data_IF_677176307559
#
_entry.id   IF_677176307559
#
_cell.length_a   1.000
_cell.length_b   1.000
_cell.length_c   1.000
_cell.angle_alpha   90.00
_cell.angle_beta   90.00
_cell.angle_gamma   90.00
#
_symmetry.space_group_name_H-M   'P 1'
#
loop_
_entity.id
_entity.type
_entity.pdbx_description
1 polymer ?
#
# COMPACT_ATOMS: atom_id res chain seq x y z
N UNK A 1 18.28 -9.93 21.87
CA UNK A 1 18.57 -8.84 22.34
C UNK A 1 16.75 -8.28 22.33
N UNK A 2 15.81 -8.01 22.99
CA UNK A 2 14.99 -7.68 21.98
C UNK A 2 14.72 -6.07 22.50
N UNK A 3 14.69 -5.26 21.39
CA UNK A 3 14.64 -4.18 21.07
C UNK A 3 13.33 -3.91 21.77
N UNK A 4 13.72 -2.32 22.90
CA UNK A 4 13.02 -2.29 23.51
C UNK A 4 12.34 -0.89 22.42
N UNK A 5 10.77 -1.32 22.53
CA UNK A 5 9.36 -0.71 21.70
C UNK A 5 9.70 0.49 22.40
N UNK A 6 9.86 1.98 22.16
CA UNK A 6 9.96 3.20 22.01
C UNK A 6 8.37 3.57 22.14
N UNK A 7 7.97 3.68 23.23
CA UNK A 7 6.57 4.31 23.81
C UNK A 7 6.54 5.15 22.84
N UNK A 8 5.41 5.97 21.77
CA UNK A 8 4.87 6.83 21.20
C UNK A 8 4.70 7.42 21.92
N UNK A 9 5.03 9.06 21.34
CA UNK A 9 4.47 9.91 22.04
C UNK A 9 2.73 10.41 21.33
N UNK A 10 2.17 10.74 22.16
CA UNK A 10 0.90 11.19 21.77
C UNK A 10 0.29 11.64 20.52
N UNK A 11 1.83 12.51 19.54
CA UNK A 11 1.50 13.02 18.56
C UNK A 11 2.29 12.06 17.28
N UNK A 12 3.06 11.25 17.43
CA UNK A 12 3.16 10.09 16.84
C UNK A 12 2.30 9.00 16.67
N UNK A 13 1.66 8.82 17.91
CA UNK A 13 0.42 7.92 17.95
C UNK A 13 -0.44 8.49 17.02
N UNK A 14 -1.11 9.57 16.30
CA UNK A 14 -2.41 10.20 15.93
C UNK A 14 -1.54 10.01 14.50
N UNK A 15 -0.16 10.28 13.85
CA UNK A 15 0.44 10.20 12.88
C UNK A 15 -0.03 8.45 12.16
N UNK A 16 0.57 8.06 13.27
CA UNK A 16 0.32 6.59 12.83
C UNK A 16 -1.02 5.89 12.65
N UNK A 17 -2.12 6.86 13.68
CA UNK A 17 -3.63 6.33 13.62
C UNK A 17 -4.24 6.76 12.19
N UNK A 18 -3.78 7.78 11.75
CA UNK A 18 -4.31 8.18 10.73
C UNK A 18 -3.22 7.42 9.39
N UNK A 19 -2.19 7.15 9.11
CA UNK A 19 -1.76 6.42 8.56
C UNK A 19 -2.11 4.68 8.12
N UNK A 20 -3.07 4.56 9.45
CA UNK A 20 -3.30 2.98 9.89
C UNK A 20 -4.71 2.71 8.91
N UNK A 21 -5.38 3.91 9.16
CA UNK A 21 -6.68 4.54 8.81
C UNK A 21 -6.54 4.70 6.51
N UNK A 22 -5.98 4.52 6.57
CA UNK A 22 -5.24 4.62 5.38
C UNK A 22 -4.17 3.80 4.57
N UNK A 23 -4.09 2.21 5.04
CA UNK A 23 -3.05 1.52 5.02
C UNK A 23 -2.34 1.50 3.31
N UNK A 24 -3.52 1.53 2.51
CA UNK A 24 -3.25 1.43 1.06
C UNK A 24 -3.09 2.70 0.38
N UNK A 25 -2.63 3.91 0.97
CA UNK A 25 -2.09 5.07 0.51
C UNK A 25 -0.68 5.58 0.67
N UNK A 26 -0.75 6.34 -0.29
CA UNK A 26 0.59 6.64 0.35
C UNK A 26 0.98 8.84 0.45
N UNK A 27 1.29 9.15 1.31
CA UNK A 27 0.88 10.45 1.56
C UNK A 27 2.24 11.47 1.61
N UNK A 28 2.30 12.49 1.07
CA UNK A 28 3.27 13.25 1.11
C UNK A 28 3.36 13.91 3.02
N UNK A 29 4.78 14.34 3.42
CA UNK A 29 4.91 14.55 5.11
C UNK A 29 3.49 16.07 4.67
N UNK A 30 3.28 17.25 4.18
CA UNK A 30 2.57 17.63 3.96
C UNK A 30 0.66 17.67 4.49
N UNK A 31 0.45 16.47 3.66
CA UNK A 31 -1.18 16.27 3.47
C UNK A 31 -0.97 15.23 5.05
N UNK A 32 -0.57 14.57 5.64
CA UNK A 32 0.22 13.75 6.90
C UNK A 32 -0.34 14.76 7.89
N UNK A 33 0.16 16.18 8.17
CA UNK A 33 0.59 17.19 8.70
C UNK A 33 -0.88 17.93 8.71
N UNK A 34 -1.63 18.40 7.99
CA UNK A 34 -2.65 18.98 7.30
C UNK A 34 -3.92 17.93 8.03
N UNK A 35 -3.77 16.48 7.67
CA UNK A 35 -4.54 15.81 8.30
C UNK A 35 -4.72 15.64 9.80
N UNK A 36 -3.50 15.35 10.13
CA UNK A 36 -3.10 15.74 12.07
C UNK A 36 -3.61 16.65 12.55
N UNK A 37 -3.07 17.77 11.85
CA UNK A 37 -3.65 18.95 12.73
C UNK A 37 -5.02 19.13 12.61
N UNK A 38 -5.62 18.79 11.58
CA UNK A 38 -7.27 18.96 11.96
C UNK A 38 -7.77 18.11 12.95
N UNK A 39 -7.48 16.63 13.43
CA UNK A 39 -7.61 15.53 13.76
C UNK A 39 -7.21 15.98 15.19
N UNK A 40 -5.97 16.61 15.51
CA UNK A 40 -5.46 16.85 16.67
C UNK A 40 -6.26 18.28 17.12
N UNK A 41 -6.68 19.16 16.60
CA UNK A 41 -6.76 20.30 16.56
C UNK A 41 -5.92 21.22 17.42
N UNK A 42 -4.51 21.03 17.06
CA UNK A 42 -3.52 21.55 17.56
C UNK A 42 -2.66 22.09 16.22
N UNK A 43 -2.17 23.31 16.00
CA UNK A 43 -1.14 23.35 14.87
C UNK A 43 0.21 22.92 15.32
N UNK A 44 1.08 22.34 14.01
CA UNK A 44 2.33 21.85 14.13
C UNK A 44 2.66 22.63 13.13
N UNK A 45 3.81 22.31 13.20
CA UNK A 45 4.56 22.77 11.86
C UNK A 45 5.81 21.59 11.35
N UNK A 46 5.87 21.75 9.70
CA UNK A 46 6.41 20.97 9.51
C UNK A 46 8.04 20.35 9.86
N UNK A 47 8.36 20.82 10.46
CA UNK A 47 9.89 20.78 10.86
C UNK A 47 9.21 19.48 12.02
N UNK A 48 8.30 20.15 13.07
CA UNK A 48 7.42 18.73 13.93
C UNK A 48 7.55 17.78 13.15
N UNK A 49 6.69 17.73 11.99
CA UNK A 49 6.54 16.56 11.38
C UNK A 49 7.89 15.92 10.59
N UNK A 50 8.97 16.71 10.12
CA UNK A 50 10.06 15.88 10.00
C UNK A 50 10.29 14.75 10.61
N UNK A 51 10.40 15.47 12.07
CA UNK A 51 11.33 14.96 13.14
C UNK A 51 10.30 13.60 13.56
N UNK A 52 8.67 14.45 13.77
CA UNK A 52 8.40 12.64 13.83
C UNK A 52 7.86 11.39 12.85
N UNK A 53 8.22 11.87 11.49
CA UNK A 53 8.34 10.81 9.95
C UNK A 53 9.69 10.14 10.32
N UNK A 54 10.70 10.92 10.72
CA UNK A 54 12.33 10.52 10.73
C UNK A 54 11.75 8.77 12.04
N UNK A 55 11.43 9.35 13.36
CA UNK A 55 11.50 8.54 14.13
C UNK A 55 10.63 7.41 13.65
N UNK A 56 9.32 7.39 13.34
CA UNK A 56 8.35 7.26 12.78
C UNK A 56 8.91 5.76 11.94
N UNK A 57 9.72 6.58 10.68
CA UNK A 57 10.38 5.17 10.08
C UNK A 57 11.57 4.90 10.60
N UNK A 58 12.40 5.23 11.12
CA UNK A 58 13.23 4.24 12.44
C UNK A 58 12.79 3.04 13.36
N UNK A 59 11.83 3.48 13.70
CA UNK A 59 10.94 2.71 14.77
C UNK A 59 10.32 1.60 13.53
N UNK A 60 10.17 1.82 12.14
CA UNK A 60 9.17 0.82 11.65
C UNK A 60 8.27 1.02 11.47
N UNK A 61 7.50 1.77 11.94
CA UNK A 61 6.13 1.99 11.94
C UNK A 61 5.16 2.71 10.92
N UNK A 62 6.24 3.34 10.00
CA UNK A 62 6.03 4.16 8.76
C UNK A 62 6.71 3.89 7.40
N UNK A 63 6.46 3.91 6.58
CA UNK A 63 7.74 2.82 5.50
C UNK A 63 7.92 4.64 4.35
N UNK A 64 8.60 4.83 4.28
CA UNK A 64 8.80 5.92 2.90
C UNK A 64 9.16 5.18 1.52
N UNK A 65 8.92 5.79 0.68
CA UNK A 65 8.54 5.07 -0.98
C UNK A 65 10.20 5.13 -1.04
N UNK A 66 10.68 4.44 -1.63
CA UNK A 66 12.24 4.22 -2.50
C UNK A 66 12.21 4.92 -3.94
N UNK A 67 10.62 4.42 -4.42
CA UNK A 67 10.59 5.33 -5.96
C UNK A 67 10.08 7.00 -5.88
N UNK A 68 9.51 7.33 -4.53
CA UNK A 68 8.84 8.17 -4.55
C UNK A 68 8.77 8.65 -3.17
N UNK A 69 10.18 9.15 -2.92
CA UNK A 69 11.08 10.10 -1.61
C UNK A 69 10.05 11.25 -0.87
N UNK A 70 9.19 11.28 -1.24
CA UNK A 70 7.86 12.18 -0.76
C UNK A 70 7.31 11.62 -0.04
N UNK A 71 7.05 10.63 -0.52
CA UNK A 71 5.55 10.19 -0.34
C UNK A 71 5.79 8.60 0.83
N UNK A 72 4.98 8.70 2.57
CA UNK A 72 4.99 8.34 3.40
C UNK A 72 3.55 6.76 3.46
N UNK A 73 3.98 5.75 3.96
CA UNK A 73 2.51 4.99 4.23
C UNK A 73 3.10 3.89 5.03
N UNK A 74 1.94 3.45 6.20
CA UNK A 74 1.95 2.92 7.24
C UNK A 74 2.53 1.48 6.78
N UNK A 75 3.90 1.21 7.64
CA UNK A 75 4.10 -0.45 7.52
C UNK A 75 3.37 -1.44 7.99
N UNK A 76 2.38 -1.65 7.26
CA UNK A 76 1.51 -2.82 7.06
C UNK A 76 2.41 -4.17 8.01
N UNK A 77 2.38 -4.16 9.17
CA UNK A 77 3.38 -5.27 10.16
C UNK A 77 2.78 -6.60 9.10
N UNK A 78 3.93 -7.19 8.40
CA UNK A 78 4.14 -8.56 7.61
C UNK A 78 3.99 -9.36 9.53
N UNK A 79 3.32 -9.58 9.67
CA UNK A 79 2.51 -10.33 11.08
C UNK A 79 2.19 -11.22 10.45
N UNK A 80 1.95 -11.56 9.43
CA UNK A 80 1.78 -13.26 9.04
C UNK A 80 2.97 -14.20 8.82
N UNK A 81 3.81 -14.48 9.52
CA UNK A 81 4.76 -15.01 9.78
C UNK A 81 4.29 -16.87 8.83
N UNK A 82 3.79 -16.36 7.56
CA UNK A 82 4.18 -17.92 7.35
C UNK A 82 5.59 -18.04 7.01
N UNK A 83 6.71 -18.06 8.00
CA UNK A 83 8.00 -19.08 8.19
C UNK A 83 8.35 -20.30 7.08
N UNK A 84 7.98 -20.03 5.64
CA UNK A 84 8.37 -21.45 5.37
C UNK A 84 10.04 -20.93 5.10
N UNK A 85 10.68 -22.03 6.42
CA UNK A 85 12.18 -21.92 6.37
C UNK A 85 12.23 -23.03 5.25
N UNK A 86 12.97 -23.00 3.91
CA UNK A 86 13.66 -23.23 3.08
C UNK A 86 15.24 -24.23 3.36
N UNK A 87 15.30 -24.73 4.18
CA UNK A 87 16.28 -25.40 4.38
C UNK A 87 16.67 -26.77 3.65
N UNK A 88 17.19 -25.90 2.79
CA UNK A 88 17.84 -26.93 1.49
C UNK A 88 19.42 -27.27 1.88
N UNK A 89 19.42 -28.60 2.80
CA UNK A 89 20.13 -29.48 2.88
C UNK A 89 19.59 -30.89 2.79
N UNK A 90 20.31 -31.80 1.88
CA UNK A 90 19.75 -33.03 1.57
C UNK A 90 18.57 -33.81 1.16
N UNK A 91 19.24 -33.42 -0.15
CA UNK A 91 18.44 -33.97 -1.71
C UNK A 91 18.98 -35.71 -1.29
N UNK A 92 17.89 -36.51 -0.64
CA UNK A 92 18.35 -38.06 -1.16
C UNK A 92 17.06 -38.69 -1.38
N UNK A 93 16.34 -39.33 -2.42
CA UNK A 93 15.54 -39.92 -2.95
C UNK A 93 14.97 -40.88 -1.84
N UNK A 94 13.54 -40.67 -1.54
CA UNK A 94 12.89 -41.71 -0.85
C UNK A 94 11.74 -42.29 -1.35
N UNK A 95 11.39 -42.71 -1.86
CA UNK A 95 9.68 -43.05 -2.75
C UNK A 95 9.28 -43.29 -1.43
N UNK A 96 8.09 -42.42 -1.30
CA UNK A 96 6.91 -42.69 -0.08
C UNK A 96 5.60 -43.56 -0.47
N UNK A 97 5.64 -44.92 0.14
CA UNK A 97 4.58 -45.84 0.03
C UNK A 97 3.98 -44.98 0.85
N UNK A 98 2.52 -44.75 0.78
CA UNK A 98 1.86 -44.11 2.25
C UNK A 98 1.73 -45.09 2.77
N UNK A 99 1.75 -44.66 4.09
CA UNK A 99 1.57 -45.30 5.06
C UNK A 99 0.50 -44.89 5.99
N UNK A 100 -0.54 -45.60 6.15
CA UNK A 100 -2.14 -45.96 6.66
C UNK A 100 -2.08 -44.88 7.76
N UNK A 101 -2.43 -43.63 7.69
CA UNK A 101 -2.97 -43.22 9.48
C UNK A 101 -4.23 -42.95 9.49
N UNK A 102 -4.71 -44.34 9.85
CA UNK A 102 -6.44 -43.81 10.79
C UNK A 102 -6.19 -42.52 11.65
N UNK A 103 -6.64 -41.53 11.23
CA UNK A 103 -7.24 -40.26 12.32
C UNK A 103 -8.28 -39.57 10.93
N UNK A 104 -9.28 -40.34 10.89
CA UNK A 104 -10.73 -39.39 10.40
C UNK A 104 -11.15 -38.73 11.62
N UNK A 105 -10.41 -36.94 12.06
CA UNK A 105 -11.16 -36.00 12.18
C UNK A 105 -11.20 -35.51 11.22
N UNK A 106 -12.77 -35.59 10.86
CA UNK A 106 -13.67 -35.02 10.08
C UNK A 106 -13.71 -33.53 10.57
N UNK A 107 -12.79 -32.80 9.40
CA UNK A 107 -12.46 -30.92 9.43
C UNK A 107 -12.72 -30.82 7.91
N UNK A 108 -14.42 -31.33 7.36
CA UNK A 108 -15.26 -30.93 6.36
C UNK A 108 -16.31 -30.28 6.53
N UNK A 109 -16.13 -29.81 7.69
CA UNK A 109 -17.46 -28.65 7.98
C UNK A 109 -16.95 -26.97 8.01
N UNK A 110 -17.51 -26.08 7.51
CA UNK A 110 -17.75 -24.78 7.75
C UNK A 110 -16.55 -24.27 7.06
N UNK A 111 -16.30 -24.36 5.27
CA UNK A 111 -16.88 -23.26 4.37
C UNK A 111 -16.95 -23.54 3.04
N UNK A 112 -17.65 -22.91 2.55
CA UNK A 112 -18.73 -23.11 1.43
C UNK A 112 -17.49 -22.77 0.10
N UNK A 113 -16.67 -23.55 -0.17
CA UNK A 113 -15.64 -23.19 -1.42
C UNK A 113 -16.56 -22.35 -2.32
N UNK A 114 -17.57 -22.43 -2.42
CA UNK A 114 -18.23 -21.87 -3.53
C UNK A 114 -18.55 -20.29 -3.41
N UNK A 115 -18.83 -19.90 -1.89
CA UNK A 115 -18.70 -18.76 -1.56
C UNK A 115 -17.51 -17.35 -2.01
N UNK A 116 -16.16 -18.37 -1.20
CA UNK A 116 -15.08 -17.61 -1.60
C UNK A 116 -14.60 -17.87 -3.27
N UNK A 117 -15.57 -18.95 -3.96
CA UNK A 117 -14.61 -18.80 -5.26
C UNK A 117 -16.01 -17.38 -5.91
N UNK A 118 -16.89 -17.04 -5.22
CA UNK A 118 -18.07 -16.18 -5.70
C UNK A 118 -17.29 -14.90 -5.68
N UNK A 119 -16.99 -15.01 -4.39
CA UNK A 119 -16.29 -13.60 -4.12
C UNK A 119 -14.63 -13.00 -4.73
N UNK A 120 -14.16 -14.46 -5.21
CA UNK A 120 -13.26 -14.37 -6.08
C UNK A 120 -13.21 -13.87 -7.73
N UNK A 121 -14.38 -14.31 -7.96
CA UNK A 121 -14.62 -14.26 -9.44
C UNK A 121 -15.27 -12.59 -9.46
N UNK A 122 -15.80 -12.17 -8.38
CA UNK A 122 -16.25 -10.93 -8.47
C UNK A 122 -15.16 -9.79 -8.08
N UNK A 123 -14.32 -10.00 -7.43
CA UNK A 123 -13.40 -9.38 -7.58
C UNK A 123 -12.04 -9.25 -8.63
N UNK A 124 -12.11 -10.20 -9.69
CA UNK A 124 -11.65 -10.43 -10.80
C UNK A 124 -12.30 -9.38 -11.74
N UNK A 125 -13.87 -9.52 -11.42
CA UNK A 125 -14.60 -8.58 -12.74
C UNK A 125 -13.69 -6.93 -12.14
N UNK A 126 -14.24 -6.81 -11.15
CA UNK A 126 -13.99 -5.42 -10.47
C UNK A 126 -12.56 -5.31 -11.02
N UNK A 127 -11.31 -6.18 -10.97
CA UNK A 127 -10.44 -5.83 -11.76
C UNK A 127 -10.15 -4.97 -12.66
N UNK A 128 -10.98 -5.92 -13.65
CA UNK A 128 -11.34 -5.91 -14.98
C UNK A 128 -11.97 -4.36 -14.99
N UNK A 129 -12.71 -4.34 -14.96
CA UNK A 129 -13.52 -2.74 -14.99
C UNK A 129 -12.46 -1.56 -14.71
N UNK A 130 -12.29 -1.87 -13.81
CA UNK A 130 -10.81 -0.69 -13.43
C UNK A 130 -9.59 -0.45 -14.45
N UNK A 131 -8.87 -1.56 -14.94
CA UNK A 131 -8.35 -2.03 -15.62
C UNK A 131 -9.35 -0.77 -17.12
N UNK A 132 -10.17 -1.63 -17.58
CA UNK A 132 -10.83 -0.79 -18.83
C UNK A 132 -11.00 0.86 -18.62
N UNK A 133 -11.64 0.96 -17.31
CA UNK A 133 -11.34 2.92 -16.77
C UNK A 133 -10.32 3.47 -16.86
N UNK A 134 -9.18 2.56 -16.32
CA UNK A 134 -7.55 3.19 -16.44
C UNK A 134 -7.16 3.37 -18.19
N UNK A 135 -7.76 2.31 -18.90
CA UNK A 135 -7.39 2.69 -20.67
C UNK A 135 -8.20 3.86 -21.03
N UNK A 136 -9.29 4.01 -20.75
CA UNK A 136 -10.22 4.94 -21.45
C UNK A 136 -9.74 6.29 -20.80
N UNK A 137 -9.46 6.90 -19.28
CA UNK A 137 -8.86 8.04 -18.70
C UNK A 137 -7.37 8.23 -19.49
N UNK A 138 -6.36 7.30 -20.00
CA UNK A 138 -5.89 7.46 -20.43
C UNK A 138 -5.75 7.87 -21.84
N UNK A 139 -6.29 7.13 -22.80
CA UNK A 139 -6.71 7.67 -23.68
C UNK A 139 -7.30 9.37 -24.00
N UNK A 140 -8.09 9.90 -23.02
CA UNK A 140 -8.80 10.91 -22.74
C UNK A 140 -7.59 12.10 -22.15
N UNK A 141 -6.38 11.21 -21.46
CA UNK A 141 -5.19 12.23 -21.39
C UNK A 141 -4.40 12.47 -22.56
N UNK A 142 -4.14 11.73 -23.53
CA UNK A 142 -3.73 12.13 -24.29
C UNK A 142 -4.06 12.43 -25.30
N UNK A 143 -5.45 13.12 -25.66
CA UNK A 143 -6.33 13.32 -26.35
C UNK A 143 -6.37 14.73 -25.76
N UNK A 144 -6.82 14.94 -24.78
CA UNK A 144 -6.37 16.48 -24.02
C UNK A 144 -4.78 17.33 -24.28
N UNK A 145 -3.53 16.39 -24.15
CA UNK A 145 -2.61 16.75 -23.93
C UNK A 145 -1.73 16.93 -25.80
N UNK A 146 -2.78 16.52 -26.55
CA UNK A 146 -2.56 16.71 -28.21
C UNK A 146 -3.24 17.94 -28.71
N UNK A 147 -4.47 18.43 -27.94
CA UNK A 147 -5.26 19.56 -28.29
C UNK A 147 -4.55 20.65 -27.27
N UNK A 148 -3.48 20.51 -26.05
CA UNK A 148 -2.63 21.44 -25.54
C UNK A 148 -1.70 21.55 -25.80
N UNK A 149 -1.22 21.01 -27.33
CA UNK A 149 0.24 21.50 -27.87
C UNK A 149 -0.34 21.91 -28.87
N UNK A 150 -1.35 21.38 -29.89
CA UNK A 150 -2.48 22.29 -30.66
C UNK A 150 -2.66 23.95 -30.33
N UNK A 151 -2.87 24.23 -29.86
CA UNK A 151 -3.42 25.61 -28.91
C UNK A 151 -1.94 26.49 -28.12
N UNK A 152 -0.82 25.36 -27.79
CA UNK A 152 0.68 26.27 -27.94
C UNK A 152 0.82 27.22 -29.14
N UNK A 153 0.78 25.77 -30.11
CA UNK A 153 1.62 25.91 -31.43
C UNK A 153 0.55 27.09 -32.63
N UNK A 154 -0.82 27.41 -32.06
CA UNK A 154 -1.37 28.53 -32.27
C UNK A 154 -1.36 29.91 -31.58
N UNK A 155 -1.27 29.97 -30.51
CA UNK A 155 -0.71 31.17 -29.73
C UNK A 155 0.79 31.37 -30.00
N UNK A 156 1.63 30.44 -29.97
CA UNK A 156 2.65 31.26 -30.21
C UNK A 156 3.12 31.46 -31.91
N UNK A 157 2.23 30.76 -32.64
CA UNK A 157 1.89 31.57 -34.38
C UNK A 157 1.72 33.06 -34.20
N UNK A 158 0.52 33.02 -33.46
CA UNK A 158 -0.10 34.76 -33.35
C UNK A 158 0.69 35.69 -32.91
N UNK A 159 1.05 35.01 -31.37
CA UNK A 159 2.43 36.09 -30.94
C UNK A 159 3.56 36.55 -31.91
N UNK A 160 3.68 36.14 -32.55
CA UNK A 160 4.86 36.20 -34.01
C UNK A 160 4.68 36.92 -35.02
N UNK A 161 3.17 37.28 -35.75
CA UNK A 161 2.46 38.07 -36.24
C UNK A 161 1.95 39.31 -35.71
N UNK A 162 2.00 39.69 -34.61
CA UNK A 162 1.85 41.01 -34.11
C UNK A 162 3.58 41.32 -33.69
#
# INVERSE_FOLDING_TARGET
MRRKELARNSFQQIVVDFLKENTFRSFTAKEILEATNKKSGKSRSMGSMSGTLKVLCEGGWVVKSDDYPSLYSYKEEFSNKQETSFDTKDTKEMTIKPVETNQQGNVDEFFPKSELVSERDEIRKEIADYDNKIDRLQRERYALQSKLELLEKFLSKRARSE
#
